data_IF_718203319011
#
_entry.id   IF_718203319011
#
_cell.length_a   1.000
_cell.length_b   1.000
_cell.length_c   1.000
_cell.angle_alpha   90.00
_cell.angle_beta   90.00
_cell.angle_gamma   90.00
#
_symmetry.space_group_name_H-M   'P 1'
#
loop_
_entity.id
_entity.type
_entity.pdbx_description
1 polymer ?
#
# COMPACT_ATOMS: atom_id res chain seq x y z
N UNK A 1 -15.51 14.87 22.64
CA UNK A 1 -14.78 13.32 21.84
C UNK A 1 -15.48 12.21 22.15
N UNK A 2 -16.10 12.10 23.41
CA UNK A 2 -17.07 10.95 24.00
C UNK A 2 -18.68 10.89 22.54
N UNK A 3 -19.45 11.89 23.03
CA UNK A 3 -20.29 12.68 22.09
C UNK A 3 -20.37 12.19 20.86
N UNK A 4 -18.95 12.25 20.22
CA UNK A 4 -19.14 12.31 18.36
C UNK A 4 -18.77 10.87 18.20
N UNK A 5 -18.58 10.51 19.14
CA UNK A 5 -18.55 8.48 18.94
C UNK A 5 -20.12 8.11 19.34
N UNK A 6 -20.46 8.63 20.39
CA UNK A 6 -21.88 8.20 20.92
C UNK A 6 -22.78 8.40 19.49
N UNK A 7 -22.82 9.62 19.22
CA UNK A 7 -23.39 10.26 17.71
C UNK A 7 -23.44 9.47 16.83
N UNK A 8 -22.06 8.61 16.51
CA UNK A 8 -21.73 8.04 15.42
C UNK A 8 -22.83 6.39 15.71
N UNK A 9 -22.68 6.08 16.92
CA UNK A 9 -23.56 4.79 17.15
C UNK A 9 -24.87 5.11 16.85
N UNK A 10 -25.33 6.08 18.03
CA UNK A 10 -26.68 6.07 17.75
C UNK A 10 -27.36 6.50 16.33
N UNK A 11 -26.40 7.29 15.64
CA UNK A 11 -26.97 7.61 13.96
C UNK A 11 -27.13 6.27 13.44
N UNK A 12 -26.12 5.35 13.23
CA UNK A 12 -26.14 4.38 13.04
C UNK A 12 -26.84 3.17 12.74
N UNK A 13 -27.11 3.03 14.47
CA UNK A 13 -28.49 1.99 14.56
C UNK A 13 -29.66 2.76 14.08
N UNK A 14 -29.89 4.22 14.83
CA UNK A 14 -31.21 4.79 14.18
C UNK A 14 -32.00 4.67 13.30
N UNK A 15 -30.59 4.60 11.57
CA UNK A 15 -31.18 4.94 9.99
C UNK A 15 -30.43 3.76 9.10
N UNK A 16 -29.42 2.88 10.17
CA UNK A 16 -28.97 1.91 9.37
C UNK A 16 -27.78 2.40 8.65
N UNK A 17 -27.02 1.68 7.95
CA UNK A 17 -26.23 1.99 6.82
C UNK A 17 -26.56 2.60 5.77
N UNK A 18 -27.54 2.15 4.84
CA UNK A 18 -28.55 2.36 3.67
C UNK A 18 -29.30 3.64 4.36
N UNK A 19 -29.09 4.95 4.41
CA UNK A 19 -29.56 5.71 5.09
C UNK A 19 -30.08 7.43 4.43
N UNK A 20 -31.23 7.62 4.02
CA UNK A 20 -31.50 9.00 3.56
C UNK A 20 -30.62 9.99 3.51
N UNK A 21 -30.48 11.03 2.12
CA UNK A 21 -28.98 11.48 1.67
C UNK A 21 -28.50 12.80 2.97
N UNK A 22 -29.89 13.61 3.56
CA UNK A 22 -29.13 14.05 5.41
C UNK A 22 -29.05 13.31 6.10
N UNK A 23 -28.87 11.96 6.08
CA UNK A 23 -28.45 11.03 7.47
C UNK A 23 -26.95 11.04 7.10
N UNK A 24 -27.08 10.94 5.99
CA UNK A 24 -25.19 10.72 5.09
C UNK A 24 -24.60 11.66 5.24
N UNK A 25 -25.38 13.15 5.12
CA UNK A 25 -24.77 14.91 5.41
C UNK A 25 -23.99 14.09 6.80
N UNK A 26 -24.77 14.05 7.87
CA UNK A 26 -24.60 14.29 9.34
C UNK A 26 -23.65 13.14 9.63
N UNK A 27 -23.19 11.68 8.95
CA UNK A 27 -22.82 10.54 8.95
C UNK A 27 -20.87 11.41 8.31
N UNK A 28 -21.06 11.66 7.44
CA UNK A 28 -19.95 12.45 6.74
C UNK A 28 -19.58 13.80 7.91
N UNK A 29 -20.36 14.30 8.25
CA UNK A 29 -19.30 15.44 9.28
C UNK A 29 -19.37 14.21 10.79
N UNK A 30 -19.81 13.31 11.30
CA UNK A 30 -19.65 12.77 12.19
C UNK A 30 -17.80 12.33 11.81
N UNK A 31 -17.53 11.54 10.63
CA UNK A 31 -16.81 10.99 10.30
C UNK A 31 -15.48 12.14 9.87
N UNK A 32 -15.67 12.72 9.44
CA UNK A 32 -14.80 14.09 9.22
C UNK A 32 -14.17 14.29 11.13
N UNK A 33 -15.16 14.67 11.47
CA UNK A 33 -14.55 15.21 12.86
C UNK A 33 -13.76 14.42 13.80
N UNK A 34 -14.51 13.02 13.78
CA UNK A 34 -13.49 11.94 13.92
C UNK A 34 -12.10 11.91 13.44
N UNK A 35 -11.68 11.91 12.13
CA UNK A 35 -10.83 12.12 11.52
C UNK A 35 -9.98 13.40 12.24
N UNK A 36 -10.32 14.22 12.17
CA UNK A 36 -9.44 15.66 12.70
C UNK A 36 -9.26 15.49 14.65
N UNK A 37 -9.48 14.99 15.08
CA UNK A 37 -9.45 14.28 16.36
C UNK A 37 -8.80 13.83 16.72
N UNK A 38 -8.67 12.77 15.80
CA UNK A 38 -7.80 11.34 15.53
C UNK A 38 -5.84 11.61 15.36
N UNK A 39 -6.39 13.37 14.19
CA UNK A 39 -5.29 13.68 13.87
C UNK A 39 -4.09 14.48 14.75
N UNK A 40 -2.74 13.61 14.92
CA UNK A 40 -1.47 14.38 15.86
C UNK A 40 -1.99 14.21 17.17
N UNK A 41 -3.46 13.80 17.75
CA UNK A 41 -3.88 13.82 19.23
C UNK A 41 -3.60 12.67 19.66
N UNK A 42 -2.50 12.41 20.45
CA UNK A 42 -2.34 10.82 20.99
C UNK A 42 -3.67 10.56 22.12
N UNK A 43 -4.28 12.14 22.76
CA UNK A 43 -5.08 11.56 24.24
C UNK A 43 -5.98 11.10 23.43
N UNK A 44 -6.85 11.69 22.33
CA UNK A 44 -7.96 11.53 21.61
C UNK A 44 -7.89 10.21 20.64
N UNK A 45 -6.72 9.56 20.25
CA UNK A 45 -6.32 8.38 19.57
C UNK A 45 -7.16 7.35 20.61
N UNK A 46 -6.14 7.32 22.07
CA UNK A 46 -6.52 6.14 23.28
C UNK A 46 -8.07 6.44 23.53
N UNK A 47 -8.67 7.74 23.99
CA UNK A 47 -10.17 8.02 24.51
C UNK A 47 -10.90 7.01 23.19
N UNK A 48 -10.29 6.97 21.92
CA UNK A 48 -11.42 7.11 21.02
C UNK A 48 -11.69 5.43 20.69
N UNK A 49 -10.59 4.94 20.92
CA UNK A 49 -9.63 3.54 20.78
C UNK A 49 -10.40 2.91 21.81
N UNK A 50 -10.40 3.35 22.68
CA UNK A 50 -11.07 2.65 24.14
C UNK A 50 -12.57 3.11 24.51
N UNK A 51 -13.36 3.77 23.68
CA UNK A 51 -14.57 4.00 23.51
C UNK A 51 -15.46 2.68 23.13
N UNK A 52 -16.19 2.39 24.23
CA UNK A 52 -17.28 0.86 23.49
C UNK A 52 -17.61 1.13 22.36
N UNK A 53 -17.83 -0.10 21.19
CA UNK A 53 -18.35 -0.40 20.39
C UNK A 53 -17.89 0.84 18.81
N UNK A 54 -16.95 2.12 18.67
CA UNK A 54 -16.67 2.93 18.54
C UNK A 54 -16.07 2.44 17.08
N UNK A 55 -15.23 1.37 17.44
CA UNK A 55 -14.89 0.80 16.33
C UNK A 55 -15.39 -0.10 15.33
N UNK A 56 -16.03 -0.90 16.23
CA UNK A 56 -17.50 -1.67 15.37
C UNK A 56 -18.31 -0.99 14.43
N UNK A 57 -18.67 -0.02 15.01
CA UNK A 57 -19.29 1.09 14.24
C UNK A 57 -18.72 1.65 13.02
N UNK A 58 -17.55 2.43 13.10
CA UNK A 58 -16.80 2.57 12.40
C UNK A 58 -16.16 1.10 11.00
N UNK A 59 -16.19 0.08 11.41
CA UNK A 59 -16.09 -1.12 10.54
C UNK A 59 -17.53 -1.24 9.61
N UNK A 60 -18.27 -1.58 10.54
CA UNK A 60 -19.92 -1.56 9.69
C UNK A 60 -20.22 -0.45 8.61
N UNK A 61 -19.38 0.46 8.97
CA UNK A 61 -19.63 1.59 7.85
C UNK A 61 -18.84 0.78 6.32
N UNK A 62 -17.69 0.25 6.86
CA UNK A 62 -17.20 -0.30 6.06
C UNK A 62 -17.67 -1.46 4.94
N UNK A 63 -18.10 -2.12 5.55
CA UNK A 63 -18.75 -3.39 5.40
C UNK A 63 -20.03 -3.06 4.10
N UNK A 64 -20.51 -1.93 4.32
CA UNK A 64 -21.81 -2.14 3.53
C UNK A 64 -20.71 -1.96 2.01
N UNK A 65 -21.47 -3.00 1.06
CA UNK A 65 -20.75 -3.24 -0.39
C UNK A 65 -21.83 -3.30 -1.17
N UNK A 66 -23.27 -2.84 -1.00
CA UNK A 66 -23.99 -2.96 -1.63
C UNK A 66 -24.68 -1.37 -2.51
N UNK A 67 -23.69 -0.63 -1.94
CA UNK A 67 -23.56 1.15 -2.80
C UNK A 67 -22.11 1.39 -2.96
N UNK A 68 -21.13 0.68 -3.40
CA UNK A 68 -19.83 1.15 -3.67
C UNK A 68 -19.57 2.81 -4.60
N UNK A 69 -20.93 3.39 -4.91
CA UNK A 69 -20.44 4.74 -5.51
C UNK A 69 -21.52 5.84 -4.57
N UNK A 70 -22.25 5.60 -4.01
CA UNK A 70 -22.72 6.12 -2.97
C UNK A 70 -22.21 6.90 -1.95
N UNK A 71 -21.25 6.15 -0.96
CA UNK A 71 -20.77 6.53 0.23
C UNK A 71 -18.98 6.67 0.59
N UNK A 72 -18.37 7.52 -1.05
CA UNK A 72 -17.08 7.51 -1.07
C UNK A 72 -16.39 8.68 -0.06
N UNK A 73 -16.96 9.27 0.10
CA UNK A 73 -16.10 10.16 1.18
C UNK A 73 -16.30 9.92 2.48
N UNK A 74 -17.69 9.19 2.96
CA UNK A 74 -17.58 8.67 4.12
C UNK A 74 -16.60 7.66 4.71
N UNK A 75 -16.90 6.73 3.95
CA UNK A 75 -15.42 5.64 3.43
C UNK A 75 -14.31 5.93 3.54
N UNK A 76 -13.92 7.27 3.01
CA UNK A 76 -12.30 7.56 2.99
C UNK A 76 -12.13 8.09 4.09
N UNK A 77 -13.21 8.88 4.73
CA UNK A 77 -13.02 9.56 6.54
C UNK A 77 -12.61 8.57 7.20
N UNK A 78 -13.80 7.30 6.90
CA UNK A 78 -13.72 6.10 8.00
C UNK A 78 -12.56 5.46 8.01
N UNK A 79 -11.41 5.27 6.93
CA UNK A 79 -10.61 5.08 6.63
C UNK A 79 -9.58 5.61 7.02
N UNK A 80 -9.64 6.75 6.95
CA UNK A 80 -8.47 8.14 7.96
C UNK A 80 -8.25 7.54 9.21
N UNK A 81 -9.63 7.76 9.88
CA UNK A 81 -9.63 7.67 10.74
C UNK A 81 -9.12 6.42 12.03
N UNK A 82 -9.32 5.04 10.74
CA UNK A 82 -9.10 3.88 11.78
C UNK A 82 -7.20 4.30 11.32
N UNK A 83 -6.89 4.39 10.21
CA UNK A 83 -5.29 4.67 9.54
C UNK A 83 -4.86 5.65 10.62
N UNK A 84 -5.46 6.92 11.19
CA UNK A 84 -5.04 7.73 12.41
C UNK A 84 -4.80 6.61 14.23
N UNK A 85 -5.81 6.14 14.21
CA UNK A 85 -5.83 4.76 15.62
C UNK A 85 -4.56 4.08 15.33
N UNK A 86 -4.16 3.31 14.08
CA UNK A 86 -3.45 2.50 14.09
C UNK A 86 -2.00 2.95 14.48
N UNK A 87 -1.65 4.23 13.87
CA UNK A 87 -0.20 4.80 13.80
C UNK A 87 -0.09 4.74 15.36
N UNK A 88 1.22 3.61 15.17
CA UNK A 88 1.42 3.92 16.77
C UNK A 88 1.11 3.38 17.97
N UNK A 89 -0.22 2.29 17.38
CA UNK A 89 -0.93 1.39 18.47
C UNK A 89 -0.85 0.11 17.94
N UNK A 90 -0.61 -0.73 18.69
CA UNK A 90 -0.48 -2.00 18.63
C UNK A 90 -1.61 -2.99 18.89
N UNK A 91 -2.03 -2.52 20.00
CA UNK A 91 -3.20 -2.82 20.55
C UNK A 91 -4.72 -2.63 19.52
N UNK A 92 -4.46 -1.10 19.17
CA UNK A 92 -5.39 -1.10 17.80
C UNK A 92 -5.33 -1.83 16.87
N UNK A 93 -3.94 -2.01 16.37
CA UNK A 93 -4.09 -2.88 15.29
C UNK A 93 -4.48 -4.47 15.28
N UNK A 94 -3.85 -4.50 16.41
CA UNK A 94 -4.83 -6.35 16.63
C UNK A 94 -6.20 -6.63 16.64
N UNK A 95 -6.60 -5.78 17.26
CA UNK A 95 -8.23 -5.48 17.63
C UNK A 95 -9.05 -4.93 15.89
N UNK A 96 -8.08 -4.54 15.47
CA UNK A 96 -8.50 -4.27 13.65
C UNK A 96 -8.08 -5.52 13.05
N UNK A 97 -7.52 -6.26 13.32
CA UNK A 97 -6.62 -7.13 12.49
C UNK A 97 -8.23 -8.30 12.77
N UNK A 98 -8.41 -8.90 14.08
CA UNK A 98 -8.85 -9.70 14.26
C UNK A 98 -10.33 -9.20 14.52
N UNK A 99 -10.67 -8.45 13.73
CA UNK A 99 -12.01 -8.34 13.48
C UNK A 99 -12.66 -8.49 12.16
N UNK A 100 -13.93 -9.48 12.23
CA UNK A 100 -14.17 -10.33 11.20
C UNK A 100 -14.12 -9.78 9.71
N UNK A 101 -14.03 -10.53 8.92
CA UNK A 101 -13.81 -9.99 7.39
C UNK A 101 -13.50 -8.73 7.48
N UNK A 102 -12.71 -7.65 8.18
CA UNK A 102 -12.26 -6.41 8.35
C UNK A 102 -11.07 -6.61 6.91
N UNK A 103 -10.62 -7.18 6.80
CA UNK A 103 -9.54 -7.35 6.11
C UNK A 103 -9.91 -7.81 4.64
N UNK A 104 -10.97 -8.78 4.51
CA UNK A 104 -11.54 -8.99 3.61
C UNK A 104 -12.47 -7.72 2.40
N UNK A 105 -13.14 -6.94 3.21
CA UNK A 105 -14.10 -6.05 2.95
C UNK A 105 -12.73 -4.72 2.62
N UNK A 106 -11.68 -4.79 2.98
CA UNK A 106 -10.48 -3.81 3.43
C UNK A 106 -9.80 -4.19 1.42
N UNK A 107 -9.50 -5.64 1.16
CA UNK A 107 -9.24 -6.33 -0.12
C UNK A 107 -9.98 -5.95 -1.17
N UNK A 108 -11.83 -6.07 -0.62
CA UNK A 108 -12.89 -5.94 -1.31
C UNK A 108 -12.38 -4.08 -2.64
N UNK A 109 -12.82 -3.57 -1.56
CA UNK A 109 -12.29 -2.09 -2.04
C UNK A 109 -11.54 -1.46 -2.24
N UNK A 110 -10.18 -2.02 -2.20
CA UNK A 110 -8.54 -1.92 -3.14
C UNK A 110 -9.08 -2.48 -4.56
N UNK A 111 -9.50 -3.70 -4.38
CA UNK A 111 -9.81 -4.20 -5.94
C UNK A 111 -10.80 -3.01 -6.67
N UNK A 112 -11.95 -2.95 -6.25
CA UNK A 112 -12.74 -2.88 -7.16
C UNK A 112 -13.18 -1.00 -7.02
N UNK A 113 -12.46 -0.08 -6.14
CA UNK A 113 -12.20 1.23 -5.92
C UNK A 113 -10.84 1.90 -5.92
N UNK A 114 -10.78 2.26 -7.43
CA UNK A 114 -9.17 3.22 -7.73
C UNK A 114 -9.40 4.11 -6.87
N UNK A 115 -10.32 5.15 -6.83
CA UNK A 115 -10.45 5.94 -5.53
C UNK A 115 -10.32 6.18 -4.50
N UNK A 116 -10.41 4.72 -3.68
CA UNK A 116 -10.71 4.35 -2.23
C UNK A 116 -9.23 3.41 -1.87
N UNK A 117 -8.50 3.03 -3.09
CA UNK A 117 -7.51 2.25 -2.88
C UNK A 117 -6.29 3.02 -2.06
N UNK A 118 -5.64 4.24 -2.50
CA UNK A 118 -5.05 4.89 -1.84
C UNK A 118 -4.74 5.07 -0.41
N UNK A 119 -6.49 5.30 0.41
CA UNK A 119 -6.41 5.33 1.89
C UNK A 119 -6.74 4.07 2.30
N UNK A 120 -6.62 3.09 1.92
CA UNK A 120 -7.11 1.63 2.50
C UNK A 120 -5.34 1.14 2.15
N UNK A 121 -4.85 1.28 1.12
CA UNK A 121 -3.35 1.17 1.26
C UNK A 121 -3.01 1.90 2.06
N UNK A 122 -2.85 2.86 2.66
CA UNK A 122 -2.33 3.49 4.18
C UNK A 122 -2.95 3.09 5.04
N UNK A 123 -4.14 2.58 5.31
CA UNK A 123 -4.60 1.56 6.56
C UNK A 123 -3.70 0.58 6.74
N UNK A 124 -3.54 -0.68 5.44
CA UNK A 124 -2.85 -1.51 5.54
C UNK A 124 -1.12 -1.53 5.80
N UNK A 125 -0.85 -0.43 5.40
CA UNK A 125 0.72 -0.27 5.82
C UNK A 125 0.93 -0.10 6.72
N UNK A 126 -0.09 0.73 7.83
CA UNK A 126 0.03 0.57 9.37
C UNK A 126 -0.44 -0.50 10.16
N UNK A 127 -0.95 -1.28 9.53
CA UNK A 127 -1.40 -2.62 10.30
C UNK A 127 -0.34 -3.32 10.26
N UNK A 128 0.32 -3.85 8.71
CA UNK A 128 1.36 -4.03 8.60
C UNK A 128 2.75 -4.09 9.22
N UNK A 129 2.72 -2.47 9.51
CA UNK A 129 4.39 -2.10 10.23
C UNK A 129 3.98 -3.15 11.58
N UNK A 130 5.62 -3.42 12.06
CA UNK A 130 5.64 -4.19 13.11
C UNK A 130 4.76 -5.12 13.65
N UNK A 131 3.94 -6.30 12.44
CA UNK A 131 3.10 -6.75 13.11
C UNK A 131 2.95 -8.19 13.63
N UNK A 132 2.50 -8.82 14.89
CA UNK A 132 2.73 -9.51 14.84
C UNK A 132 2.47 -11.20 14.02
N UNK A 133 3.04 -12.72 14.36
CA UNK A 133 2.40 -13.42 13.61
C UNK A 133 1.36 -13.39 13.02
N UNK A 134 0.27 -13.72 14.05
CA UNK A 134 -1.36 -13.88 13.90
C UNK A 134 -1.53 -12.37 13.27
N UNK A 135 -1.29 -11.22 13.35
CA UNK A 135 -1.64 -10.25 12.35
C UNK A 135 -0.69 -10.59 11.15
N UNK A 136 0.35 -10.91 11.05
CA UNK A 136 0.81 -11.17 9.40
C UNK A 136 0.19 -12.19 8.97
N UNK A 137 -0.26 -13.20 9.09
CA UNK A 137 -0.92 -14.32 8.20
C UNK A 137 -2.44 -13.94 8.32
N UNK A 138 -3.21 -12.59 8.62
CA UNK A 138 -4.36 -12.48 8.29
C UNK A 138 -4.13 -11.19 7.72
N UNK A 139 -3.23 -10.78 7.51
CA UNK A 139 -2.64 -9.36 6.45
C UNK A 139 -2.48 -9.94 4.88
N UNK A 140 -1.92 -10.82 4.86
CA UNK A 140 -1.31 -11.86 3.82
C UNK A 140 -1.86 -12.02 2.20
N UNK A 141 -3.41 -11.91 2.44
CA UNK A 141 -4.66 -12.12 1.17
C UNK A 141 -4.59 -11.12 0.76
N UNK A 142 -3.78 -9.31 1.46
CA UNK A 142 -4.01 -8.38 0.77
C UNK A 142 -2.88 -7.81 0.18
N UNK A 143 -2.00 -8.66 0.12
CA UNK A 143 -0.83 -8.73 -0.98
C UNK A 143 -0.94 -8.71 -2.36
N UNK A 144 -1.90 -9.40 -2.97
CA UNK A 144 -2.14 -9.24 -4.28
C UNK A 144 -2.91 -8.55 -4.39
N UNK A 145 -4.64 -7.99 -3.68
CA UNK A 145 -5.09 -6.71 -4.01
C UNK A 145 -4.27 -5.66 -3.98
N UNK A 146 -3.14 -5.41 -3.36
CA UNK A 146 -2.43 -4.27 -3.10
C UNK A 146 -1.33 -4.48 -4.66
N UNK A 147 -1.08 -5.29 -5.36
CA UNK A 147 0.38 -5.58 -6.39
C UNK A 147 -1.14 -5.09 -7.39
N UNK A 148 -2.05 -5.79 -8.06
CA UNK A 148 -2.88 -5.20 -8.62
C UNK A 148 -3.70 -3.72 -8.77
N UNK A 149 -3.65 -3.16 -7.37
CA UNK A 149 -3.96 -1.55 -7.12
C UNK A 149 -2.71 -0.96 -7.70
N UNK A 150 -1.78 -1.07 -7.27
CA UNK A 150 -0.38 -0.63 -7.91
C UNK A 150 -0.23 -0.53 -9.07
N UNK A 151 -0.25 -1.81 -9.75
CA UNK A 151 -0.54 -1.89 -11.58
C UNK A 151 -1.56 -1.05 -12.25
N UNK A 152 -2.70 -1.28 -11.54
CA UNK A 152 -3.64 -0.54 -12.22
C UNK A 152 -3.49 1.19 -12.00
N UNK A 153 -2.94 1.44 -10.79
CA UNK A 153 -2.49 3.17 -10.99
C UNK A 153 -1.14 3.65 -11.59
N UNK A 154 -0.22 2.60 -11.38
CA UNK A 154 0.77 2.74 -12.96
C UNK A 154 0.72 3.27 -14.53
N UNK A 155 -0.58 1.79 -14.97
CA UNK A 155 -0.92 1.96 -16.35
C UNK A 155 -1.89 3.26 -16.59
N UNK A 156 -3.14 3.82 -15.36
CA UNK A 156 -3.84 4.87 -15.98
C UNK A 156 -2.52 6.25 -15.69
N UNK A 157 -1.69 6.51 -14.89
CA UNK A 157 -0.54 7.21 -15.29
C UNK A 157 -0.45 7.30 -16.29
N UNK A 158 0.77 6.34 -16.77
CA UNK A 158 1.23 5.91 -18.45
C UNK A 158 0.46 6.40 -19.08
N UNK A 159 -1.03 5.51 -19.73
CA UNK A 159 -1.96 5.97 -20.31
C UNK A 159 -2.08 7.12 -20.78
N UNK A 160 -2.29 8.13 -19.67
CA UNK A 160 -2.65 9.46 -19.61
C UNK A 160 -1.38 10.81 -20.10
N UNK A 161 -0.22 9.97 -19.65
CA UNK A 161 1.10 10.82 -20.40
C UNK A 161 1.20 10.59 -21.63
N UNK A 162 0.62 9.91 -22.62
CA UNK A 162 0.99 9.44 -24.12
C UNK A 162 -0.26 10.24 -24.33
N UNK A 163 -1.53 10.76 -23.76
CA UNK A 163 -2.28 11.34 -24.70
C UNK A 163 -2.20 13.12 -24.75
N UNK A 164 -0.98 13.51 -24.57
CA UNK A 164 -1.00 14.64 -24.28
C UNK A 164 -1.32 15.38 -23.05
N UNK A 165 -0.69 16.31 -21.98
CA UNK A 165 -0.97 16.13 -20.97
C UNK A 165 -2.14 17.13 -20.21
N UNK A 166 -2.67 16.30 -19.49
CA UNK A 166 -3.98 16.83 -19.18
C UNK A 166 -4.31 16.66 -17.47
N UNK A 167 -4.04 17.77 -16.58
CA UNK A 167 -4.01 17.60 -14.73
C UNK A 167 -2.69 16.97 -14.23
N UNK A 168 -1.70 17.99 -13.98
CA UNK A 168 -0.71 17.83 -12.77
C UNK A 168 -1.57 17.12 -11.87
N UNK A 169 -2.54 17.47 -11.50
CA UNK A 169 -3.79 16.74 -10.42
C UNK A 169 -3.78 15.20 -10.04
N UNK A 170 -4.13 14.39 -11.62
CA UNK A 170 -4.24 13.38 -11.59
C UNK A 170 -2.79 12.27 -11.77
N UNK A 171 -1.64 13.01 -12.13
CA UNK A 171 -0.85 12.46 -12.13
C UNK A 171 0.14 12.03 -10.41
N UNK A 172 -0.38 13.17 -9.65
CA UNK A 172 0.05 13.39 -8.01
C UNK A 172 -0.97 12.48 -7.43
N UNK A 173 -2.35 12.44 -8.03
CA UNK A 173 -3.17 11.11 -7.54
C UNK A 173 -2.78 9.81 -7.76
N UNK A 174 -2.45 9.49 -8.62
CA UNK A 174 -2.03 8.36 -9.16
C UNK A 174 -0.52 7.93 -8.24
N UNK A 175 0.31 8.66 -8.36
CA UNK A 175 1.41 8.65 -7.39
C UNK A 175 1.60 8.57 -5.93
N UNK A 176 0.25 9.08 -5.26
CA UNK A 176 0.50 9.29 -4.11
C UNK A 176 0.16 7.31 -3.51
N UNK A 177 -1.16 6.73 -5.26
CA UNK A 177 -1.80 5.77 -5.04
C UNK A 177 -0.68 4.99 -5.12
N UNK A 178 0.08 4.35 -5.45
CA UNK A 178 1.50 4.07 -6.15
C UNK A 178 2.33 4.04 -5.01
N UNK A 179 2.74 4.85 -4.10
CA UNK A 179 3.51 4.85 -3.01
C UNK A 179 2.77 4.16 -2.23
N UNK A 180 1.53 4.87 -1.02
CA UNK A 180 0.87 4.06 -0.68
C UNK A 180 0.68 2.42 -1.05
N UNK A 181 0.52 1.78 -1.53
CA UNK A 181 0.32 0.60 -2.09
C UNK A 181 1.34 -0.23 -1.87
N UNK A 182 2.83 0.73 -2.56
CA UNK A 182 4.39 -0.11 -2.76
C UNK A 182 4.96 0.31 -0.95
N UNK A 183 4.28 1.39 -0.10
CA UNK A 183 4.97 1.06 1.40
C UNK A 183 4.13 -0.37 1.62
N UNK A 184 2.99 -0.19 1.77
CA UNK A 184 2.31 -1.49 2.84
C UNK A 184 2.72 -2.62 1.68
N UNK A 185 2.55 -2.80 0.40
CA UNK A 185 3.42 -4.22 -0.09
C UNK A 185 5.18 -4.18 0.85
N UNK A 186 5.74 -3.31 0.68
CA UNK A 186 7.03 -3.20 1.45
C UNK A 186 7.10 -3.94 2.70
N UNK A 187 6.38 -3.69 3.51
CA UNK A 187 6.01 -3.99 4.96
C UNK A 187 5.61 -5.27 4.83
N UNK A 188 4.45 -5.99 3.87
CA UNK A 188 3.99 -7.09 4.02
C UNK A 188 4.86 -8.63 3.47
N UNK A 189 5.80 -7.60 2.46
CA UNK A 189 6.79 -8.78 1.33
C UNK A 189 7.99 -9.56 2.48
N UNK A 190 8.33 -8.56 3.59
CA UNK A 190 9.13 -8.71 4.70
C UNK A 190 8.23 -10.04 5.62
N UNK A 191 6.92 -10.04 5.70
CA UNK A 191 6.46 -11.20 6.60
C UNK A 191 6.77 -12.73 6.74
N UNK A 192 6.54 -13.02 4.97
CA UNK A 192 6.82 -14.29 4.57
C UNK A 192 7.20 -14.97 3.30
N UNK A 193 7.55 -16.03 2.95
CA UNK A 193 7.87 -16.15 2.30
C UNK A 193 6.81 -16.27 0.96
N UNK A 194 5.53 -16.72 1.52
CA UNK A 194 4.45 -17.13 0.57
C UNK A 194 3.73 -15.36 0.37
N UNK A 195 3.93 -14.48 0.73
CA UNK A 195 3.98 -12.72 0.62
C UNK A 195 4.63 -12.75 -0.77
N UNK A 196 6.15 -13.05 -0.65
CA UNK A 196 7.00 -12.93 -1.83
C UNK A 196 6.95 -13.50 -2.51
N UNK A 197 6.36 -14.95 -2.89
CA UNK A 197 5.52 -15.32 -4.03
C UNK A 197 4.65 -14.69 -4.52
N UNK A 198 3.25 -14.17 -3.95
CA UNK A 198 2.63 -13.81 -4.23
C UNK A 198 2.99 -12.29 -4.81
N UNK A 199 3.68 -11.55 -4.66
CA UNK A 199 4.18 -10.55 -5.10
C UNK A 199 4.84 -10.88 -6.93
N UNK A 200 5.55 -11.88 -6.51
CA UNK A 200 6.47 -12.82 -7.28
C UNK A 200 5.66 -13.27 -8.82
N UNK A 201 4.50 -13.33 -8.47
CA UNK A 201 3.58 -14.38 -9.50
C UNK A 201 2.18 -13.14 -9.75
N UNK A 202 2.02 -11.89 -9.37
CA UNK A 202 1.58 -10.86 -9.92
C UNK A 202 1.88 -10.46 -11.06
N UNK A 203 0.99 -10.47 -12.17
CA UNK A 203 1.67 -10.70 -13.64
C UNK A 203 2.18 -9.53 -13.98
N UNK A 204 2.69 -9.08 -14.76
CA UNK A 204 2.94 -7.69 -14.71
C UNK A 204 3.74 -6.61 -13.90
N UNK A 205 3.46 -7.09 -12.32
CA UNK A 205 3.82 -6.28 -11.67
C UNK A 205 5.34 -5.74 -11.22
N UNK A 206 6.72 -7.19 -11.34
CA UNK A 206 7.96 -7.13 -11.18
C UNK A 206 8.44 -6.20 -12.52
N UNK A 207 8.05 -6.13 -13.43
CA UNK A 207 8.44 -4.98 -14.70
C UNK A 207 7.70 -3.85 -14.16
N UNK A 208 6.86 -3.16 -13.87
CA UNK A 208 6.20 -2.37 -13.29
C UNK A 208 7.25 -2.09 -12.04
N UNK A 209 7.68 -2.77 -11.54
CA UNK A 209 8.80 -2.16 -10.49
C UNK A 209 10.02 -2.07 -11.28
N UNK A 210 10.57 -2.31 -12.05
CA UNK A 210 11.35 -2.24 -12.33
C UNK A 210 11.56 -1.04 -13.41
N UNK A 211 10.51 -0.77 -13.99
CA UNK A 211 10.45 0.57 -14.49
C UNK A 211 10.30 1.84 -13.94
N UNK A 212 9.75 1.95 -12.57
CA UNK A 212 9.35 2.51 -11.31
C UNK A 212 10.74 2.47 -11.04
N UNK A 213 11.75 2.20 -11.29
CA UNK A 213 13.25 2.43 -10.87
C UNK A 213 14.16 3.52 -11.88
N UNK A 214 14.11 4.50 -11.19
CA UNK A 214 14.73 5.94 -11.62
C UNK A 214 15.60 6.55 -11.36
N UNK A 215 16.33 6.50 -11.69
CA UNK A 215 17.39 7.98 -10.82
C UNK A 215 17.23 9.31 -10.53
N UNK A 216 16.00 9.85 -11.59
CA UNK A 216 14.89 11.04 -11.21
C UNK A 216 14.96 11.19 -9.22
N UNK A 217 15.47 11.87 -9.02
CA UNK A 217 15.71 12.70 -7.69
C UNK A 217 13.97 12.98 -7.53
N UNK A 218 13.36 13.45 -8.17
CA UNK A 218 11.67 13.88 -7.82
C UNK A 218 10.63 13.02 -8.15
N UNK A 219 11.51 12.01 -8.29
CA UNK A 219 10.77 10.29 -8.17
C UNK A 219 11.18 9.66 -6.69
N UNK A 220 11.95 9.89 -6.11
CA UNK A 220 12.73 9.40 -4.76
C UNK A 220 11.70 8.62 -3.86
N UNK A 221 10.96 9.19 -3.77
CA UNK A 221 9.53 8.85 -2.71
C UNK A 221 8.57 7.74 -2.82
N UNK A 222 8.63 7.36 -4.67
CA UNK A 222 8.19 6.53 -5.23
C UNK A 222 9.51 5.49 -5.42
N UNK A 223 10.38 5.73 -5.53
CA UNK A 223 11.10 4.65 -5.84
C UNK A 223 12.09 3.94 -4.56
N UNK A 224 12.03 4.52 -3.39
CA UNK A 224 12.02 3.87 -2.30
C UNK A 224 11.31 2.76 -1.72
N UNK A 225 9.77 2.89 -1.95
CA UNK A 225 9.32 1.83 -1.78
C UNK A 225 9.33 1.00 -2.54
N UNK A 226 8.87 1.08 -4.11
CA UNK A 226 9.04 0.62 -5.15
C UNK A 226 11.09 -0.56 -5.04
N UNK A 227 12.11 0.11 -4.42
CA UNK A 227 13.04 -0.62 -4.51
C UNK A 227 13.15 -1.85 -2.84
N UNK A 228 12.56 -1.25 -2.25
CA UNK A 228 11.73 -2.04 -0.86
C UNK A 228 11.57 -3.35 -1.09
N UNK A 229 10.01 -3.50 -1.84
CA UNK A 229 9.32 -4.18 -2.78
C UNK A 229 10.16 -5.12 -3.29
N UNK A 230 11.32 -4.88 -4.02
CA UNK A 230 11.63 -5.50 -5.16
C UNK A 230 12.72 -6.27 -4.09
N UNK A 231 13.61 -5.46 -3.31
CA UNK A 231 13.90 -6.50 -2.28
C UNK A 231 13.93 -7.65 -1.94
N UNK A 232 12.63 -7.59 -1.23
CA UNK A 232 12.02 -8.71 -0.36
C UNK A 232 11.77 -9.87 -1.66
N UNK A 233 11.30 -9.37 -2.86
CA UNK A 233 10.96 -10.19 -4.16
C UNK A 233 12.25 -10.93 -4.40
N UNK A 234 13.09 -10.19 -4.73
CA UNK A 234 14.70 -10.85 -4.64
C UNK A 234 15.07 -12.03 -3.87
N UNK A 235 14.80 -12.11 -2.63
CA UNK A 235 14.90 -13.29 -1.98
C UNK A 235 14.04 -14.35 -2.31
N UNK A 236 13.01 -13.94 -2.88
CA UNK A 236 12.27 -15.62 -3.45
C UNK A 236 13.24 -15.75 -4.61
N UNK A 237 12.86 -14.74 -5.48
CA UNK A 237 13.60 -15.15 -7.10
C UNK A 237 15.09 -15.54 -6.67
N UNK A 238 15.83 -15.40 -6.10
CA UNK A 238 16.92 -15.84 -5.84
C UNK A 238 17.33 -17.53 -5.51
N UNK A 239 15.98 -18.22 -5.15
CA UNK A 239 15.76 -19.15 -4.33
C UNK A 239 15.18 -20.55 -5.59
N UNK A 240 13.70 -19.75 -6.24
CA UNK A 240 13.37 -20.38 -7.40
C UNK A 240 13.69 -19.92 -9.02
N UNK A 241 14.58 -19.35 -9.04
CA UNK A 241 15.44 -18.51 -10.68
C UNK A 241 14.60 -17.37 -10.77
N UNK A 242 15.26 -16.62 -11.29
CA UNK A 242 14.57 -15.04 -11.82
C UNK A 242 14.06 -15.09 -13.30
N UNK A 243 14.67 -16.30 -13.94
CA UNK A 243 13.73 -16.21 -15.33
C UNK A 243 12.79 -16.86 -15.47
N UNK A 244 12.39 -17.79 -14.25
CA UNK A 244 10.91 -17.73 -14.26
C UNK A 244 10.10 -16.81 -14.45
N UNK A 245 10.09 -15.84 -13.94
CA UNK A 245 9.14 -14.25 -13.91
C UNK A 245 9.96 -13.77 -14.55
N UNK A 246 10.79 -13.12 -15.09
CA UNK A 246 11.19 -11.92 -15.56
C UNK A 246 11.95 -12.81 -17.14
N UNK A 247 11.94 -12.21 -18.09
CA UNK A 247 12.54 -11.79 -19.47
C UNK A 247 13.96 -11.74 -19.75
N UNK A 248 14.71 -12.00 -20.51
CA UNK A 248 15.96 -11.55 -20.40
C UNK A 248 16.51 -10.52 -20.63
N UNK A 249 15.52 -10.06 -21.24
CA UNK A 249 15.40 -7.84 -21.42
C UNK A 249 15.07 -7.30 -19.80
N UNK A 250 14.39 -7.58 -19.70
CA UNK A 250 14.03 -7.17 -18.19
C UNK A 250 14.34 -7.67 -16.93
N UNK A 251 15.74 -8.29 -16.82
CA UNK A 251 16.44 -8.91 -16.47
C UNK A 251 17.77 -7.72 -16.59
N UNK A 252 17.94 -8.31 -17.64
CA UNK A 252 19.04 -6.46 -18.50
C UNK A 252 18.89 -5.57 -17.80
N UNK A 253 17.08 -4.92 -17.95
CA UNK A 253 16.53 -3.75 -17.40
C UNK A 253 17.02 -2.92 -15.72
N UNK A 254 16.73 -4.25 -15.02
CA UNK A 254 16.98 -4.22 -13.98
C UNK A 254 18.06 -4.35 -13.68
N UNK A 255 19.09 -5.17 -13.94
CA UNK A 255 20.13 -4.60 -13.75
C UNK A 255 21.12 -3.55 -13.85
N UNK A 256 20.79 -2.60 -15.24
CA UNK A 256 20.98 -1.48 -15.43
C UNK A 256 20.45 -0.27 -14.42
N UNK A 257 19.32 -0.28 -14.21
CA UNK A 257 18.89 0.22 -13.02
C UNK A 257 19.06 0.41 -11.99
N UNK A 258 19.13 -0.92 -11.45
CA UNK A 258 19.92 -1.22 -10.37
C UNK A 258 21.81 -0.69 -9.96
N UNK A 259 22.40 -0.75 -10.97
CA UNK A 259 23.56 -0.09 -11.27
C UNK A 259 23.50 1.41 -11.13
N UNK A 260 22.52 1.73 -11.68
CA UNK A 260 22.00 3.52 -11.95
C UNK A 260 21.54 4.23 -10.19
N UNK A 261 21.10 3.47 -9.78
CA UNK A 261 20.64 3.58 -8.54
C UNK A 261 21.66 3.56 -7.54
N UNK A 262 22.72 2.87 -7.39
CA UNK A 262 23.72 3.14 -6.32
C UNK A 262 24.60 4.68 -6.51
N UNK A 263 24.09 5.61 -7.19
CA UNK A 263 24.22 7.42 -6.75
C UNK A 263 22.89 7.52 -6.56
N UNK A 264 22.46 7.15 -6.12
CA UNK A 264 20.79 7.81 -5.47
C UNK A 264 21.02 8.60 -4.21
N UNK A 265 20.81 9.44 -4.35
CA UNK A 265 20.82 10.70 -2.78
C UNK A 265 20.39 10.10 -1.26
N UNK A 266 19.40 8.77 -1.72
CA UNK A 266 18.72 8.24 -0.53
C UNK A 266 18.95 7.09 -0.07
N UNK A 267 20.01 7.04 0.72
CA UNK A 267 20.58 5.73 1.30
C UNK A 267 19.66 4.45 1.50
N UNK A 268 18.66 4.88 1.95
CA UNK A 268 17.53 3.89 2.01
C UNK A 268 17.24 3.39 0.42
N UNK A 269 17.20 3.97 -0.59
CA UNK A 269 17.16 3.13 -1.87
C UNK A 269 18.85 2.27 -2.61
N UNK A 270 19.61 3.06 -1.91
CA UNK A 270 21.15 2.30 -2.03
C UNK A 270 21.14 1.41 -1.41
N UNK A 271 20.65 1.19 -0.10
CA UNK A 271 20.73 0.04 0.94
C UNK A 271 19.36 -1.20 0.40
N UNK A 272 18.46 -0.91 -0.49
CA UNK A 272 17.66 -1.90 -0.78
C UNK A 272 18.24 -2.39 -1.76
N UNK A 273 18.88 -1.78 -2.74
CA UNK A 273 19.66 -2.09 -4.16
C UNK A 273 20.74 -3.02 -3.99
N UNK A 274 21.61 -2.38 -2.70
CA UNK A 274 22.78 -3.54 -2.48
C UNK A 274 22.24 -4.70 -1.60
N UNK A 275 20.90 -4.68 -0.95
CA UNK A 275 20.01 -5.80 -0.80
C UNK A 275 19.76 -6.90 -2.22
N UNK A 276 19.07 -6.26 -3.17
CA UNK A 276 18.60 -7.34 -4.37
C UNK A 276 19.98 -7.45 -5.06
N UNK A 277 21.11 -6.98 -4.87
CA UNK A 277 22.23 -7.45 -5.30
C UNK A 277 23.05 -8.50 -4.26
N UNK A 278 22.92 -8.50 -3.22
CA UNK A 278 23.19 -9.50 -2.50
C UNK A 278 22.62 -10.66 -2.53
N UNK A 279 21.11 -10.35 -2.92
CA UNK A 279 20.49 -11.84 -3.41
C UNK A 279 20.85 -12.49 -5.03
N UNK A 280 20.55 -11.52 -5.71
CA UNK A 280 21.04 -12.03 -6.94
C UNK A 280 21.87 -12.38 -7.30
N UNK A 281 23.38 -11.48 -7.37
CA UNK A 281 24.77 -12.06 -7.26
C UNK A 281 25.55 -12.90 -6.60
N UNK A 282 24.12 -13.45 -5.66
CA UNK A 282 25.76 -14.93 -5.20
C UNK A 282 25.18 -16.17 -5.70
N UNK A 283 23.87 -16.31 -6.59
CA UNK A 283 23.64 -17.24 -7.38
C UNK A 283 23.64 -17.67 -8.46
N UNK A 284 23.69 -16.09 -9.26
CA UNK A 284 23.64 -16.54 -10.79
C UNK A 284 24.72 -15.69 -11.43
N UNK A 285 26.00 -16.49 -12.20
CA UNK A 285 26.92 -16.41 -12.61
C UNK A 285 27.08 -15.38 -13.76
N UNK A 286 25.59 -15.64 -14.68
CA UNK A 286 25.27 -14.72 -15.71
C UNK A 286 24.84 -13.49 -15.45
N UNK A 287 24.10 -13.28 -14.29
CA UNK A 287 24.07 -11.82 -14.08
C UNK A 287 25.44 -11.35 -13.26
N UNK A 288 26.30 -11.96 -12.95
CA UNK A 288 27.66 -11.77 -12.10
C UNK A 288 28.34 -10.61 -13.66
N UNK A 289 28.11 -11.55 -15.11
CA UNK A 289 28.79 -10.91 -16.07
C UNK A 289 28.41 -9.50 -16.44
N UNK A 290 27.04 -10.17 -16.37
CA UNK A 290 25.89 -8.48 -16.96
C UNK A 290 26.31 -7.17 -16.00
N UNK A 291 26.21 -7.51 -14.83
CA UNK A 291 26.96 -6.16 -14.20
C UNK A 291 28.02 -5.65 -14.15
N UNK A 292 29.10 -6.34 -14.82
CA UNK A 292 30.54 -5.92 -14.99
C UNK A 292 30.25 -5.16 -16.50
N UNK A 293 30.12 -6.05 -17.45
CA UNK A 293 29.41 -5.30 -18.98
C UNK A 293 28.77 -3.82 -18.55
N UNK A 294 27.93 -3.60 -17.74
CA UNK A 294 26.80 -2.47 -18.17
C UNK A 294 27.76 -1.69 -17.39
N UNK A 295 28.65 -2.15 -16.05
CA UNK A 295 29.43 -0.91 -15.01
C UNK A 295 30.36 -0.38 -16.21
N UNK A 296 31.40 -0.83 -17.02
CA UNK A 296 31.92 -0.70 -18.16
C UNK A 296 31.32 0.35 -19.46
N UNK A 297 29.93 -0.05 -19.72
CA UNK A 297 28.90 1.25 -20.53
C UNK A 297 28.43 2.07 -19.66
N UNK A 298 28.90 2.40 -18.28
CA UNK A 298 29.00 3.56 -17.83
C UNK A 298 29.66 4.41 -17.39
N UNK A 299 31.11 3.71 -18.01
CA UNK A 299 32.26 4.78 -17.24
C UNK A 299 33.28 5.53 -18.84
N UNK A 300 32.43 4.66 -20.01
CA UNK A 300 32.83 4.91 -20.75
C UNK A 300 31.83 6.09 -21.81
#
# INVERSE_FOLDING_TARGET
MDAVAELLIFEVDAFGIDCAPENRTIRKLVASTLTNLTFGNSQSKRRLCSHPNLIEYVIRIIDDSHTLAQNRTIRKLVASTLTNLTFGNSQSKRRLCSHPNLIEYVIRIIDDSHTLAQVYAGLLRNLSWMADAEMSAILAPSVSALARASLRAYRVAESKSLARASLRAYRVAESKCLCATLSALWNLASHSRDNKKAICEEPGFLEMLIELLTSDAQQTVLVEPASGVLKYASMYLAVVGSDRYLSSSALRLLIHRLVELLNSPSFTIIGNVLGVFSQLLAKDHQLRSLVLLVHFQIII
#
